data_IF_285365258553
#
_entry.id   IF_285365258553
#
_cell.length_a   1.000
_cell.length_b   1.000
_cell.length_c   1.000
_cell.angle_alpha   90.00
_cell.angle_beta   90.00
_cell.angle_gamma   90.00
#
_symmetry.space_group_name_H-M   'P 1'
#
loop_
_entity.id
_entity.type
_entity.pdbx_description
1 polymer ?
#
# COMPACT_ATOMS: atom_id res chain seq x y z
N UNK A 1 -20.38 4.10 -10.05
CA UNK A 1 -18.74 5.03 -9.66
C UNK A 1 -18.79 5.95 -8.46
N UNK A 2 -19.11 6.70 -8.69
CA UNK A 2 -19.79 8.28 -7.62
C UNK A 2 -20.00 7.55 -6.05
N UNK A 3 -20.85 6.94 -6.13
CA UNK A 3 -21.35 6.15 -5.17
C UNK A 3 -20.19 4.82 -4.36
N UNK A 4 -19.20 4.32 -4.91
CA UNK A 4 -18.02 3.82 -4.88
C UNK A 4 -17.18 5.05 -4.37
N UNK A 5 -16.91 5.80 -4.77
CA UNK A 5 -16.15 6.73 -4.29
C UNK A 5 -16.46 7.29 -2.97
N UNK A 6 -17.27 7.98 -2.87
CA UNK A 6 -17.95 8.07 -1.88
C UNK A 6 -17.20 7.55 -0.89
N UNK A 7 -18.02 5.81 -0.84
CA UNK A 7 -17.45 4.76 0.09
C UNK A 7 -16.40 4.87 0.40
N UNK A 8 -15.08 5.23 -0.86
CA UNK A 8 -13.57 5.25 -0.53
C UNK A 8 -13.34 6.54 0.75
N UNK A 9 -13.80 7.56 0.47
CA UNK A 9 -13.74 8.89 1.19
C UNK A 9 -14.38 8.42 2.80
N UNK A 10 -15.46 8.04 2.60
CA UNK A 10 -15.88 7.27 4.23
C UNK A 10 -14.47 6.62 4.80
N UNK A 11 -14.35 5.64 4.12
CA UNK A 11 -13.69 4.89 4.62
C UNK A 11 -11.84 5.11 4.70
N UNK A 12 -11.46 6.12 3.93
CA UNK A 12 -9.82 6.61 3.75
C UNK A 12 -9.90 7.76 4.04
N UNK A 13 -11.06 8.75 4.63
CA UNK A 13 -10.80 10.13 4.62
C UNK A 13 -11.15 10.80 3.37
N UNK A 14 -12.01 12.39 4.43
CA UNK A 14 -12.94 13.18 3.22
C UNK A 14 -11.65 13.63 1.96
N UNK A 15 -12.22 14.07 0.87
CA UNK A 15 -11.92 15.22 0.19
C UNK A 15 -10.94 15.19 -0.67
N UNK A 16 -10.28 14.11 -1.07
CA UNK A 16 -8.99 14.14 -1.63
C UNK A 16 -9.05 12.82 -3.12
N UNK A 17 -10.11 11.97 -2.85
CA UNK A 17 -10.15 10.55 -3.91
C UNK A 17 -10.68 11.01 -5.11
N UNK A 18 -11.73 12.31 -5.57
CA UNK A 18 -12.36 12.27 -6.71
C UNK A 18 -11.88 13.56 -7.21
N UNK A 19 -10.42 13.91 -7.71
CA UNK A 19 -9.98 14.96 -8.73
C UNK A 19 -10.28 14.64 -10.24
N UNK A 20 -10.33 15.97 -11.07
CA UNK A 20 -10.84 16.24 -11.92
C UNK A 20 -10.02 14.82 -13.13
N UNK A 21 -8.86 14.60 -12.83
CA UNK A 21 -7.97 13.62 -13.11
C UNK A 21 -7.49 12.30 -13.22
N UNK A 22 -8.58 11.73 -12.39
CA UNK A 22 -8.31 10.70 -11.24
C UNK A 22 -8.99 9.68 -12.75
N UNK A 23 -8.70 8.50 -13.08
CA UNK A 23 -8.61 7.28 -13.81
C UNK A 23 -9.49 6.13 -12.58
N UNK A 24 -10.71 5.91 -12.45
CA UNK A 24 -11.02 4.56 -11.22
C UNK A 24 -11.34 3.06 -12.37
N UNK A 25 -10.61 2.30 -11.40
CA UNK A 25 -10.95 1.20 -11.94
C UNK A 25 -11.30 0.06 -10.82
N UNK A 26 -12.62 -0.82 -11.21
CA UNK A 26 -13.46 -1.16 -10.58
C UNK A 26 -12.93 -2.81 -10.79
N UNK A 27 -12.30 -3.24 -9.34
CA UNK A 27 -12.72 -5.33 -9.57
C UNK A 27 -14.06 -6.15 -9.53
N UNK A 28 -14.30 -6.67 -10.20
CA UNK A 28 -15.89 -6.98 -10.55
C UNK A 28 -15.75 -8.25 -10.08
N UNK A 29 -16.42 -9.07 -9.26
CA UNK A 29 -16.65 -10.32 -8.87
C UNK A 29 -17.66 -11.01 -8.65
N UNK A 30 -18.59 -12.00 -9.22
CA UNK A 30 -19.61 -12.38 -9.03
C UNK A 30 -20.98 -11.33 -8.95
N UNK A 31 -20.79 -10.32 -10.11
CA UNK A 31 -21.58 -8.99 -10.16
C UNK A 31 -21.77 -7.71 -9.12
N UNK A 32 -20.65 -7.92 -8.19
CA UNK A 32 -20.28 -7.49 -7.17
C UNK A 32 -18.78 -6.27 -7.78
N UNK A 33 -19.25 -5.33 -6.89
CA UNK A 33 -17.98 -4.49 -7.11
C UNK A 33 -17.04 -4.73 -5.50
N UNK A 34 -16.14 -5.76 -5.74
CA UNK A 34 -15.37 -6.61 -4.79
C UNK A 34 -13.52 -5.70 -4.57
N UNK A 35 -13.58 -4.77 -5.45
CA UNK A 35 -12.84 -4.04 -4.71
C UNK A 35 -12.66 -2.58 -6.19
N UNK A 36 -11.90 -1.46 -5.28
CA UNK A 36 -11.95 -0.12 -6.24
C UNK A 36 -10.46 0.36 -6.27
N UNK A 37 -9.70 0.89 -7.26
CA UNK A 37 -8.25 1.51 -7.58
C UNK A 37 -8.65 2.89 -8.03
N UNK A 38 -8.01 4.06 -7.62
CA UNK A 38 -8.18 4.99 -7.85
C UNK A 38 -6.80 5.60 -8.27
N UNK A 39 -6.50 5.91 -9.42
CA UNK A 39 -5.07 6.40 -9.79
C UNK A 39 -5.27 7.89 -10.35
N UNK A 40 -4.26 8.09 -9.77
CA UNK A 40 -4.09 10.10 -10.26
C UNK A 40 -2.53 9.89 -11.09
N UNK A 41 -2.38 10.75 -11.33
CA UNK A 41 -1.22 11.58 -12.08
C UNK A 41 -0.26 12.34 -11.06
N UNK A 42 0.71 11.80 -10.65
CA UNK A 42 1.93 12.81 -10.05
C UNK A 42 3.12 12.65 -10.42
N UNK A 43 3.95 13.65 -10.02
CA UNK A 43 5.06 14.04 -10.64
C UNK A 43 6.15 13.32 -9.77
N UNK A 44 6.15 13.19 -8.45
CA UNK A 44 7.02 12.77 -7.35
C UNK A 44 7.05 11.51 -6.91
N UNK A 45 7.16 11.01 -5.65
CA UNK A 45 6.74 10.38 -4.54
C UNK A 45 8.05 10.54 -3.79
N UNK A 46 7.87 10.08 -2.27
CA UNK A 46 9.29 9.48 -1.39
C UNK A 46 8.88 8.33 -1.27
N UNK A 47 10.34 6.95 -1.21
CA UNK A 47 10.51 6.23 -0.93
C UNK A 47 10.39 5.90 0.55
N UNK A 48 9.43 4.67 1.20
CA UNK A 48 9.41 4.86 2.52
C UNK A 48 10.20 3.92 3.26
N UNK A 49 10.70 4.34 4.39
CA UNK A 49 11.62 3.71 5.52
C UNK A 49 11.78 2.84 6.18
N UNK A 50 11.40 1.09 5.47
CA UNK A 50 11.92 0.15 6.01
C UNK A 50 12.47 0.03 7.03
N UNK A 51 11.51 0.05 8.35
CA UNK A 51 12.43 -0.24 9.74
C UNK A 51 12.58 -1.62 9.46
N UNK A 52 13.18 -2.45 8.64
CA UNK A 52 13.36 -4.11 8.67
C UNK A 52 15.01 -4.01 8.56
N UNK A 53 15.93 -4.07 9.62
CA UNK A 53 16.72 -4.26 9.98
C UNK A 53 17.29 -5.55 9.39
N UNK A 54 17.10 -5.86 8.04
CA UNK A 54 17.49 -7.29 7.62
C UNK A 54 17.74 -6.58 5.73
N UNK A 55 18.87 -6.36 5.43
CA UNK A 55 18.96 -6.55 4.20
C UNK A 55 18.47 -8.32 3.86
N UNK A 56 17.98 -8.60 3.60
CA UNK A 56 16.96 -10.01 3.16
C UNK A 56 17.38 -9.89 1.33
N UNK A 57 18.77 -10.32 1.17
CA UNK A 57 19.00 -10.84 -0.49
C UNK A 57 18.12 -12.11 -0.07
N UNK A 58 17.18 -11.34 -1.17
CA UNK A 58 16.41 -12.45 -1.66
C UNK A 58 16.93 -12.98 -2.97
N UNK A 59 17.70 -14.33 -2.37
CA UNK A 59 18.54 -15.22 -3.25
C UNK A 59 16.97 -16.32 -3.49
N UNK A 60 16.94 -16.39 -4.19
CA UNK A 60 15.07 -17.22 -4.68
C UNK A 60 15.59 -18.52 -3.87
N UNK A 61 15.46 -18.76 -2.70
CA UNK A 61 15.73 -20.24 -2.32
C UNK A 61 14.00 -21.14 -1.86
N UNK A 62 13.85 -21.73 -3.01
CA UNK A 62 12.64 -22.77 -2.99
C UNK A 62 12.20 -23.61 -2.01
N UNK A 63 11.43 -22.93 -1.05
CA UNK A 63 10.54 -23.49 -0.06
C UNK A 63 9.30 -23.59 -0.64
N UNK A 64 8.58 -24.47 -1.16
CA UNK A 64 7.08 -24.75 -1.28
C UNK A 64 6.37 -24.24 -0.12
N UNK A 65 5.91 -23.57 0.92
CA UNK A 65 5.23 -22.91 1.39
C UNK A 65 3.97 -22.35 0.91
N UNK A 66 2.77 -22.35 1.16
CA UNK A 66 1.41 -22.68 -0.03
C UNK A 66 0.89 -21.19 0.23
N UNK A 67 1.82 -20.10 -0.54
CA UNK A 67 1.86 -18.87 -0.13
C UNK A 67 0.47 -18.29 -0.62
N UNK A 68 -0.50 -17.72 0.00
CA UNK A 68 -1.56 -17.29 -0.29
C UNK A 68 -1.28 -16.15 -1.26
N UNK A 69 -1.47 -16.34 -2.57
CA UNK A 69 -0.86 -15.35 -3.60
C UNK A 69 -1.30 -13.78 -2.90
N UNK A 70 -0.24 -12.92 -2.40
CA UNK A 70 -0.75 -11.45 -2.20
C UNK A 70 -1.38 -10.04 -3.54
N UNK A 71 -0.89 -11.19 -4.15
CA UNK A 71 -0.78 -10.62 -5.75
C UNK A 71 -2.15 -9.93 -6.14
N UNK A 72 -2.52 -9.03 -6.20
CA UNK A 72 -3.96 -7.94 -6.70
C UNK A 72 -3.55 -7.75 -8.26
N UNK A 73 -4.20 -8.08 -9.00
CA UNK A 73 -4.26 -7.81 -10.56
C UNK A 73 -4.81 -6.95 -10.89
N UNK A 74 -4.64 -5.81 -11.43
CA UNK A 74 -5.75 -4.66 -12.21
C UNK A 74 -5.59 -4.93 -13.57
N UNK A 75 -6.39 -5.63 -14.64
CA UNK A 75 -5.79 -5.56 -15.87
C UNK A 75 -4.25 -6.17 -16.09
N UNK A 76 -3.16 -5.35 -16.70
CA UNK A 76 -1.74 -5.26 -16.58
C UNK A 76 -0.70 -5.30 -16.06
N UNK A 77 -1.72 -4.48 -14.49
CA UNK A 77 -1.04 -4.44 -13.56
C UNK A 77 -0.86 -5.14 -12.36
N UNK A 78 0.44 -5.05 -12.13
CA UNK A 78 0.06 -6.37 -10.58
C UNK A 78 0.69 -5.94 -9.80
N UNK A 79 -0.34 -5.54 -8.48
CA UNK A 79 0.50 -5.38 -7.06
C UNK A 79 0.57 -6.26 -5.99
N UNK A 80 1.82 -6.98 -5.09
CA UNK A 80 2.03 -7.27 -4.04
C UNK A 80 1.99 -7.09 -3.16
N UNK A 81 0.93 -7.17 -2.26
CA UNK A 81 0.80 -6.66 -0.85
C UNK A 81 1.56 -7.21 0.22
N UNK A 82 2.61 -5.81 0.76
CA UNK A 82 3.95 -6.36 1.62
C UNK A 82 3.13 -6.46 3.27
N UNK A 83 3.12 -7.81 3.54
CA UNK A 83 1.95 -8.00 5.08
C UNK A 83 3.37 -7.77 6.17
N UNK A 84 3.14 -6.84 6.59
CA UNK A 84 4.49 -6.71 7.99
C UNK A 84 3.72 -7.27 9.31
N UNK A 85 4.48 -8.39 9.03
CA UNK A 85 3.43 -8.98 10.86
C UNK A 85 4.38 -8.49 11.83
N UNK A 86 3.61 -7.46 12.90
CA UNK A 86 4.50 -6.61 13.78
C UNK A 86 4.81 -7.96 14.91
N UNK A 87 5.94 -8.62 14.93
CA UNK A 87 6.17 -9.73 16.04
C UNK A 87 6.52 -9.03 17.20
N UNK A 88 5.43 -9.11 18.44
CA UNK A 88 5.55 -8.75 19.89
C UNK A 88 7.01 -8.83 20.37
N UNK A 89 8.23 -8.20 20.00
CA UNK A 89 9.40 -8.53 20.70
C UNK A 89 9.15 -7.96 21.78
N UNK A 90 8.99 -9.54 23.09
CA UNK A 90 9.07 -9.32 24.24
C UNK A 90 10.20 -8.59 24.93
N UNK A 91 9.79 -7.72 25.83
CA UNK A 91 10.28 -6.80 26.64
C UNK A 91 11.90 -6.78 26.62
N UNK A 92 12.49 -5.73 26.11
CA UNK A 92 13.79 -5.31 26.43
C UNK A 92 13.75 -3.39 26.28
N UNK A 93 13.38 -3.14 27.49
CA UNK A 93 14.08 -2.01 28.15
C UNK A 93 15.44 -1.29 26.92
N UNK A 94 14.88 -0.41 25.84
CA UNK A 94 15.87 0.36 25.59
C UNK A 94 15.23 1.74 25.59
N UNK A 95 15.63 3.22 26.34
CA UNK A 95 15.44 4.63 26.06
C UNK A 95 14.97 4.97 24.67
N UNK A 96 13.87 5.59 24.79
CA UNK A 96 13.64 6.68 23.77
C UNK A 96 13.40 6.58 22.55
N UNK A 97 12.42 5.45 22.09
CA UNK A 97 11.92 5.63 20.56
C UNK A 97 10.60 5.42 20.32
N UNK A 98 9.84 5.31 21.39
CA UNK A 98 8.32 5.62 21.68
C UNK A 98 7.48 6.67 20.98
N UNK A 99 8.02 7.51 20.24
CA UNK A 99 7.54 8.44 19.26
C UNK A 99 7.47 7.84 18.09
N UNK A 100 7.76 6.90 17.59
CA UNK A 100 7.62 6.91 15.82
C UNK A 100 6.75 6.04 15.80
N UNK A 101 6.50 5.09 17.03
CA UNK A 101 4.99 3.68 16.59
C UNK A 101 4.01 3.93 16.26
N UNK A 102 3.98 3.64 14.77
CA UNK A 102 2.57 3.57 13.85
C UNK A 102 3.06 5.46 12.90
N UNK A 103 4.45 5.89 13.02
CA UNK A 103 4.33 7.01 11.99
C UNK A 103 4.96 6.22 10.46
N UNK A 104 4.61 6.37 9.53
CA UNK A 104 4.98 6.59 8.72
C UNK A 104 6.15 7.33 8.21
N UNK A 105 7.31 6.74 7.69
CA UNK A 105 8.70 7.22 7.37
C UNK A 105 8.72 7.04 6.51
N UNK A 106 9.47 8.66 5.63
CA UNK A 106 9.77 8.31 4.41
C UNK A 106 11.53 8.95 4.48
N UNK A 107 12.12 8.55 3.12
CA UNK A 107 13.26 9.47 2.65
C UNK A 107 13.25 10.40 2.47
N UNK A 108 14.31 11.69 2.47
CA UNK A 108 14.06 13.17 2.81
C UNK A 108 14.09 13.66 1.21
N UNK A 109 14.77 13.24 0.24
CA UNK A 109 14.67 13.27 -1.39
C UNK A 109 13.74 12.37 -2.17
N UNK A 110 12.64 13.44 -2.77
CA UNK A 110 11.74 12.96 -3.67
C UNK A 110 12.47 11.83 -5.02
N UNK A 111 11.34 10.70 -5.68
CA UNK A 111 12.12 10.16 -6.30
C UNK A 111 10.91 10.92 -7.70
N UNK A 112 11.25 10.52 -9.33
CA UNK A 112 10.30 10.78 -10.25
C UNK A 112 8.81 9.75 -9.62
N UNK A 113 7.85 9.88 -10.55
CA UNK A 113 7.01 9.03 -10.21
C UNK A 113 5.78 8.83 -10.84
N UNK A 114 4.81 7.96 -11.78
CA UNK A 114 3.94 8.38 -12.82
C UNK A 114 2.60 8.52 -12.32
N UNK A 115 2.59 7.44 -11.38
CA UNK A 115 0.58 7.25 -10.77
C UNK A 115 0.77 7.58 -9.60
N UNK A 116 0.01 8.36 -8.69
CA UNK A 116 -0.25 8.08 -7.09
C UNK A 116 -1.54 6.86 -6.95
N UNK A 117 -1.78 6.01 -6.56
CA UNK A 117 -2.60 5.44 -6.38
C UNK A 117 -3.58 4.63 -5.05
N UNK A 118 -5.12 5.07 -4.85
CA UNK A 118 -5.47 5.05 -3.71
C UNK A 118 -6.83 3.86 -3.80
N UNK A 119 -6.38 2.45 -2.89
CA UNK A 119 -7.38 1.64 -3.21
C UNK A 119 -7.81 0.83 -1.94
N UNK A 120 -9.29 0.47 -2.09
CA UNK A 120 -9.63 -0.82 -1.20
C UNK A 120 -10.62 -2.03 -1.88
#
# INVERSE_FOLDING_TARGET
VQEIIKMMESELGDGWIYHKHCKVYLFISSQRVAGCLVAESIEKAYRLVSNSDAKSDVTTTTKEEKSVSTTLRFGGVSFHREIVRKNHSTKNERPSEDALLGAVICEKDSVPALCGIRAI
#
